data_IF_457414913252
#
_entry.id   IF_457414913252
#
_cell.length_a   1.000
_cell.length_b   1.000
_cell.length_c   1.000
_cell.angle_alpha   90.00
_cell.angle_beta   90.00
_cell.angle_gamma   90.00
#
_symmetry.space_group_name_H-M   'P 1'
#
loop_
_entity.id
_entity.type
_entity.pdbx_description
1 polymer ?
#
# COMPACT_ATOMS: atom_id res chain seq x y z
N UNK A 1 -27.57 16.43 -1.44
CA UNK A 1 -28.03 14.67 -1.36
C UNK A 1 -27.20 14.48 -0.26
N UNK A 2 -28.56 13.10 0.11
CA UNK A 2 -28.09 12.71 1.15
C UNK A 2 -27.24 11.59 1.36
N UNK A 3 -26.05 11.70 2.06
CA UNK A 3 -24.84 10.75 2.52
C UNK A 3 -25.17 8.85 2.04
N UNK A 4 -26.51 8.44 2.14
CA UNK A 4 -27.37 7.53 2.22
C UNK A 4 -27.45 7.73 0.41
N UNK A 5 -28.00 8.20 -0.59
CA UNK A 5 -28.03 8.27 -1.47
C UNK A 5 -26.55 8.01 -3.11
N UNK A 6 -25.38 8.91 -2.19
CA UNK A 6 -24.30 8.86 -3.18
C UNK A 6 -23.56 7.05 -2.67
N UNK A 7 -23.84 6.69 -1.42
CA UNK A 7 -23.20 5.39 -1.17
C UNK A 7 -24.53 4.07 -2.22
N UNK A 8 -25.79 4.33 -2.76
CA UNK A 8 -26.06 3.54 -3.21
C UNK A 8 -25.79 3.80 -5.07
N UNK A 9 -25.33 4.55 -5.30
CA UNK A 9 -24.72 5.19 -6.83
C UNK A 9 -23.77 4.63 -7.10
N UNK A 10 -22.94 4.55 -5.72
CA UNK A 10 -21.00 3.98 -6.04
C UNK A 10 -21.05 2.18 -6.45
N UNK A 11 -22.22 2.10 -5.41
CA UNK A 11 -22.52 -0.01 -5.58
C UNK A 11 -22.95 -0.05 -6.66
N UNK A 12 -23.97 0.84 -7.18
CA UNK A 12 -24.27 0.30 -8.29
C UNK A 12 -23.03 0.69 -9.43
N UNK A 13 -22.06 1.41 -9.50
CA UNK A 13 -21.78 1.13 -10.59
C UNK A 13 -20.71 0.24 -10.51
N UNK A 14 -20.07 -0.08 -9.77
CA UNK A 14 -19.25 -1.29 -9.26
C UNK A 14 -19.82 -2.74 -9.73
N UNK A 15 -20.89 -2.77 -9.99
CA UNK A 15 -21.22 -4.37 -10.13
C UNK A 15 -21.30 -3.45 -11.59
N UNK A 16 -21.69 -2.89 -12.38
CA UNK A 16 -21.76 -2.69 -13.78
C UNK A 16 -20.44 -3.14 -14.42
N UNK A 17 -19.00 -2.48 -13.80
CA UNK A 17 -17.68 -2.43 -14.44
C UNK A 17 -17.16 -3.80 -14.45
N UNK A 18 -17.80 -4.93 -13.13
CA UNK A 18 -17.51 -6.54 -13.27
C UNK A 18 -18.26 -6.91 -14.02
N UNK A 19 -18.94 -6.58 -14.61
CA UNK A 19 -20.43 -7.45 -15.81
C UNK A 19 -19.85 -7.44 -16.78
N UNK A 20 -18.59 -5.90 -16.86
CA UNK A 20 -17.98 -6.04 -18.67
C UNK A 20 -16.93 -6.55 -18.80
N UNK A 21 -16.23 -7.14 -17.79
CA UNK A 21 -14.61 -7.47 -17.77
C UNK A 21 -14.49 -9.14 -18.01
N UNK A 22 -15.85 -9.88 -18.39
CA UNK A 22 -15.36 -11.07 -18.21
C UNK A 22 -15.48 -11.74 -19.62
N UNK A 23 -15.08 -11.63 -20.91
CA UNK A 23 -14.90 -12.59 -22.00
C UNK A 23 -13.53 -11.85 -22.82
N UNK A 24 -12.58 -12.76 -22.43
CA UNK A 24 -11.24 -12.94 -23.12
C UNK A 24 -10.80 -13.56 -22.64
N UNK A 25 -11.04 -15.18 -23.60
CA UNK A 25 -10.95 -15.74 -24.85
C UNK A 25 -9.66 -16.02 -25.38
N UNK A 26 -9.24 -17.05 -25.56
CA UNK A 26 -8.36 -17.68 -26.32
C UNK A 26 -7.81 -19.18 -26.26
N UNK A 27 -7.94 -20.31 -26.66
CA UNK A 27 -7.42 -21.80 -25.89
C UNK A 27 -6.50 -21.62 -27.73
N UNK A 28 -4.80 -21.68 -27.99
CA UNK A 28 -4.30 -22.46 -28.57
C UNK A 28 -3.16 -23.09 -28.56
N UNK A 29 -3.51 -24.37 -28.37
CA UNK A 29 -1.76 -25.38 -28.54
C UNK A 29 -2.32 -26.72 -29.37
N UNK A 30 -1.28 -26.89 -30.27
CA UNK A 30 -0.18 -26.90 -30.81
C UNK A 30 0.00 -27.01 -32.15
N UNK A 31 1.31 -26.59 -32.93
CA UNK A 31 1.60 -27.19 -34.07
C UNK A 31 3.34 -26.72 -33.80
N UNK A 32 3.97 -28.76 -33.92
CA UNK A 32 5.26 -28.96 -33.89
C UNK A 32 5.86 -28.50 -35.44
N UNK A 33 6.69 -28.08 -35.58
CA UNK A 33 7.67 -28.12 -36.81
C UNK A 33 9.29 -27.98 -36.11
N UNK A 34 9.94 -28.79 -36.70
CA UNK A 34 11.41 -28.85 -36.39
C UNK A 34 12.06 -28.74 -37.79
N UNK A 35 13.39 -28.89 -37.87
CA UNK A 35 15.05 -27.56 -37.62
C UNK A 35 15.38 -26.82 -38.77
N UNK A 36 15.25 -25.55 -38.88
CA UNK A 36 16.77 -24.97 -39.51
C UNK A 36 17.64 -24.30 -39.19
N UNK A 37 18.75 -24.53 -38.94
CA UNK A 37 19.98 -23.64 -38.16
C UNK A 37 20.17 -22.80 -39.44
N UNK A 38 21.08 -21.15 -38.49
CA UNK A 38 22.25 -20.27 -38.92
C UNK A 38 21.94 -19.12 -39.42
N UNK A 39 21.63 -17.95 -38.49
CA UNK A 39 21.83 -16.99 -39.43
C UNK A 39 22.71 -16.12 -37.66
N UNK A 40 23.64 -16.34 -37.99
CA UNK A 40 24.52 -14.83 -37.03
C UNK A 40 23.49 -13.75 -36.38
N UNK A 41 23.97 -13.48 -34.82
CA UNK A 41 23.47 -11.62 -34.58
C UNK A 41 24.53 -11.25 -34.58
N UNK A 42 23.94 -10.22 -35.49
CA UNK A 42 25.16 -8.77 -35.68
C UNK A 42 24.20 -7.88 -34.55
N UNK A 43 25.09 -7.80 -33.47
CA UNK A 43 24.49 -7.09 -32.71
C UNK A 43 24.28 -5.33 -32.81
N UNK A 44 23.50 -4.98 -33.99
CA UNK A 44 23.48 -3.83 -33.60
C UNK A 44 22.58 -2.76 -32.08
N UNK A 45 23.91 -2.15 -31.53
CA UNK A 45 22.79 -1.62 -30.69
C UNK A 45 21.97 0.01 -31.25
N UNK A 46 20.67 -0.63 -30.40
CA UNK A 46 19.64 0.63 -30.55
C UNK A 46 19.57 1.92 -30.05
N UNK A 47 19.92 2.88 -30.40
CA UNK A 47 20.52 3.98 -29.13
C UNK A 47 18.97 4.13 -28.22
N UNK A 48 19.55 4.27 -27.07
CA UNK A 48 18.76 4.84 -26.34
C UNK A 48 18.44 6.15 -26.09
N UNK A 49 17.07 6.70 -26.27
CA UNK A 49 16.62 7.77 -26.86
C UNK A 49 16.32 8.26 -25.22
N UNK A 50 17.69 9.52 -25.02
CA UNK A 50 17.62 10.20 -23.83
C UNK A 50 16.20 11.15 -24.00
N UNK A 51 15.44 10.53 -22.97
CA UNK A 51 13.85 11.49 -22.37
C UNK A 51 14.70 12.58 -21.48
N UNK A 52 14.77 13.84 -22.34
CA UNK A 52 14.81 15.07 -21.93
C UNK A 52 13.29 15.12 -20.78
N UNK A 53 13.71 15.31 -19.69
CA UNK A 53 12.79 15.31 -18.27
C UNK A 53 12.22 16.90 -18.58
N UNK A 54 11.33 17.77 -19.51
CA UNK A 54 10.73 18.80 -18.84
C UNK A 54 10.40 19.20 -17.66
N UNK A 55 11.40 20.16 -17.09
CA UNK A 55 10.75 20.34 -15.55
C UNK A 55 9.02 20.97 -15.86
N UNK A 56 8.21 20.04 -15.49
CA UNK A 56 6.89 20.70 -15.49
C UNK A 56 6.84 21.64 -14.03
N UNK A 57 6.00 22.55 -14.93
CA UNK A 57 5.68 23.77 -13.89
C UNK A 57 5.60 24.01 -12.59
N UNK A 58 5.85 23.92 -11.35
CA UNK A 58 5.18 24.69 -9.91
C UNK A 58 4.33 24.71 -9.88
N UNK A 59 3.44 24.61 -8.96
CA UNK A 59 1.92 25.34 -9.36
C UNK A 59 2.35 26.18 -8.12
N UNK A 60 2.80 27.66 -7.93
CA UNK A 60 2.31 28.49 -6.79
C UNK A 60 1.19 27.84 -6.06
N UNK A 61 1.97 27.24 -4.87
CA UNK A 61 0.82 27.34 -3.24
C UNK A 61 0.44 28.42 -2.85
N UNK A 62 -0.69 29.41 -3.42
CA UNK A 62 -1.78 30.13 -2.92
C UNK A 62 -1.64 30.00 -1.57
N UNK A 63 -1.07 30.63 -0.77
CA UNK A 63 -1.04 30.77 0.75
C UNK A 63 -2.54 30.97 1.47
N UNK A 64 -3.33 29.74 1.59
CA UNK A 64 -4.95 30.10 2.24
C UNK A 64 -4.70 30.55 3.91
N UNK A 65 -4.27 31.52 3.79
CA UNK A 65 -4.70 31.81 5.16
C UNK A 65 -5.81 31.66 6.39
N UNK A 66 -5.15 30.25 6.88
CA UNK A 66 -5.73 29.63 8.17
C UNK A 66 -5.86 30.74 9.44
N UNK A 67 -7.17 31.26 9.58
CA UNK A 67 -7.64 31.41 10.28
C UNK A 67 -7.82 30.42 11.70
N UNK A 68 -7.20 31.23 13.16
CA UNK A 68 -7.56 31.00 14.20
C UNK A 68 -8.94 29.95 14.38
N UNK A 69 -8.54 28.71 14.70
CA UNK A 69 -10.03 28.38 15.61
C UNK A 69 -9.61 27.11 16.34
N UNK A 70 -9.10 27.78 17.52
CA UNK A 70 -9.15 26.69 18.67
C UNK A 70 -10.26 26.43 19.39
N UNK A 71 -10.63 25.58 18.92
CA UNK A 71 -11.55 24.71 20.40
C UNK A 71 -11.94 23.28 20.27
N UNK A 72 -11.64 21.75 20.25
CA UNK A 72 -12.31 21.24 21.11
C UNK A 72 -12.39 19.88 20.29
N UNK A 73 -11.23 18.95 19.70
CA UNK A 73 -11.03 17.80 19.86
C UNK A 73 -9.32 17.58 19.63
N UNK A 74 -9.26 17.66 21.16
CA UNK A 74 -7.82 16.85 21.43
C UNK A 74 -8.47 15.21 21.54
N UNK A 75 -8.35 14.39 20.52
CA UNK A 75 -8.31 13.25 21.31
C UNK A 75 -7.78 12.69 22.48
N UNK A 76 -8.67 12.00 23.39
CA UNK A 76 -8.03 11.80 24.56
C UNK A 76 -7.00 10.26 24.44
N UNK A 77 -6.22 11.04 24.41
CA UNK A 77 -5.05 9.53 24.83
C UNK A 77 -5.08 9.41 26.07
N UNK A 78 -5.38 9.89 27.25
CA UNK A 78 -5.40 9.81 28.22
C UNK A 78 -5.62 8.24 29.33
N UNK A 79 -6.98 7.75 28.98
CA UNK A 79 -7.59 6.54 29.17
C UNK A 79 -6.59 5.12 28.65
N UNK A 80 -6.06 5.14 27.74
CA UNK A 80 -5.11 3.55 26.98
C UNK A 80 -4.80 3.26 28.48
N UNK A 81 -5.14 2.37 28.80
CA UNK A 81 -3.99 1.28 29.57
C UNK A 81 -2.76 1.12 29.32
N UNK A 82 -1.29 1.04 30.13
CA UNK A 82 -0.11 1.22 29.45
C UNK A 82 -0.74 -0.52 28.88
N UNK A 83 -0.21 -0.06 27.53
CA UNK A 83 -0.21 -0.74 26.34
C UNK A 83 0.62 -2.00 27.47
N UNK A 84 0.36 -3.36 27.71
CA UNK A 84 1.31 -4.49 28.52
C UNK A 84 1.83 -4.79 26.74
N UNK A 85 3.24 -4.74 27.19
CA UNK A 85 4.29 -5.28 26.28
C UNK A 85 3.95 -6.83 26.05
N UNK A 86 4.10 -7.20 24.33
CA UNK A 86 4.13 -8.19 24.46
C UNK A 86 4.76 -9.05 24.93
N UNK A 87 4.57 -9.82 25.78
CA UNK A 87 4.97 -10.81 27.10
C UNK A 87 6.29 -11.56 26.63
N UNK A 88 7.39 -11.55 25.11
CA UNK A 88 8.11 -11.77 24.48
C UNK A 88 9.16 -10.50 23.89
N UNK A 89 8.60 -9.34 24.02
CA UNK A 89 9.63 -8.11 23.41
C UNK A 89 9.01 -8.62 21.68
N UNK A 90 10.18 -8.33 21.29
CA UNK A 90 10.22 -8.84 19.70
C UNK A 90 9.93 -9.93 18.96
N UNK A 91 10.50 -11.12 20.04
CA UNK A 91 9.91 -12.13 19.67
C UNK A 91 8.68 -12.88 19.98
N UNK A 92 7.98 -12.17 20.51
CA UNK A 92 6.15 -12.47 20.77
C UNK A 92 5.86 -11.66 19.88
N UNK A 93 5.97 -10.92 18.81
CA UNK A 93 5.20 -10.26 18.02
C UNK A 93 5.13 -11.41 16.39
N UNK A 94 3.73 -11.15 16.29
CA UNK A 94 3.04 -12.07 15.01
C UNK A 94 3.92 -11.84 13.84
N UNK A 95 4.87 -12.68 13.20
CA UNK A 95 5.82 -12.37 11.92
C UNK A 95 4.93 -12.01 10.74
N UNK A 96 2.87 -13.20 11.09
CA UNK A 96 2.19 -13.06 9.58
C UNK A 96 1.29 -11.44 10.28
N UNK A 97 1.85 -11.01 10.75
CA UNK A 97 1.02 -9.45 11.02
C UNK A 97 2.09 -8.84 10.65
N UNK A 98 3.05 -8.79 10.78
CA UNK A 98 4.26 -7.67 10.58
C UNK A 98 4.71 -7.82 9.03
N UNK A 99 4.81 -9.08 8.75
CA UNK A 99 5.25 -9.29 7.22
C UNK A 99 4.70 -9.29 6.18
N UNK A 100 2.87 -8.47 6.83
CA UNK A 100 1.71 -7.76 5.55
C UNK A 100 2.57 -6.37 6.04
N UNK A 101 3.03 -5.47 6.32
CA UNK A 101 3.54 -4.48 6.36
C UNK A 101 4.50 -3.59 6.02
N UNK A 102 5.23 -4.73 6.39
CA UNK A 102 7.10 -4.38 5.72
C UNK A 102 6.73 -4.66 3.84
N UNK A 103 6.52 -3.70 3.16
CA UNK A 103 6.40 -4.03 2.04
C UNK A 103 7.64 -3.91 1.07
N UNK A 104 8.55 -3.28 1.21
CA UNK A 104 10.12 -3.10 0.66
C UNK A 104 10.85 -4.39 0.90
N UNK A 105 10.48 -5.43 2.02
CA UNK A 105 11.00 -6.31 2.68
C UNK A 105 12.50 -6.23 3.04
N UNK A 106 12.91 -5.00 3.29
CA UNK A 106 13.66 -4.76 4.56
C UNK A 106 14.21 -5.28 5.73
N UNK A 107 12.97 -5.66 6.20
CA UNK A 107 13.00 -6.68 7.25
C UNK A 107 12.49 -5.82 8.54
N UNK A 108 12.13 -4.55 8.38
CA UNK A 108 12.01 -3.72 9.60
C UNK A 108 10.84 -2.75 8.83
N UNK A 109 9.75 -2.15 9.80
CA UNK A 109 8.66 -1.31 10.13
C UNK A 109 9.04 -0.08 10.01
N UNK A 110 9.14 0.76 8.57
CA UNK A 110 9.15 2.44 8.52
C UNK A 110 8.25 3.06 8.65
N UNK A 111 8.57 4.45 8.43
CA UNK A 111 7.25 5.34 9.22
C UNK A 111 6.22 4.88 7.91
N UNK A 112 6.14 4.89 6.21
CA UNK A 112 5.10 5.16 5.57
C UNK A 112 4.49 3.87 5.74
N UNK A 113 5.21 2.76 5.92
CA UNK A 113 4.69 1.56 6.44
C UNK A 113 2.98 0.97 7.94
N UNK A 114 4.09 2.24 9.28
CA UNK A 114 3.28 2.73 10.44
C UNK A 114 2.15 3.65 10.03
N UNK A 115 1.98 4.26 8.85
CA UNK A 115 1.18 5.67 8.42
C UNK A 115 -0.24 4.28 7.98
N UNK A 116 -0.08 3.68 7.00
CA UNK A 116 -0.32 2.53 6.44
C UNK A 116 -1.40 1.73 7.52
N UNK A 117 -0.26 0.87 8.49
CA UNK A 117 -1.19 0.24 9.62
C UNK A 117 -1.94 1.86 10.26
N UNK A 118 -1.80 2.75 10.98
CA UNK A 118 -2.31 3.46 11.69
C UNK A 118 -3.97 3.97 10.27
N UNK A 119 -3.91 4.06 9.69
CA UNK A 119 -5.07 4.41 8.41
C UNK A 119 -5.65 2.97 8.59
N UNK A 120 -5.41 1.85 8.35
CA UNK A 120 -6.05 0.69 8.58
C UNK A 120 -6.89 0.54 10.27
N UNK A 121 -6.40 1.01 11.07
CA UNK A 121 -6.67 0.82 12.22
C UNK A 121 -7.47 1.68 12.44
N UNK A 122 -7.34 2.88 11.92
CA UNK A 122 -8.69 3.89 11.77
C UNK A 122 -10.01 4.11 11.38
N UNK A 123 -9.65 3.13 10.12
CA UNK A 123 -10.39 2.72 9.15
C UNK A 123 -11.51 1.45 9.84
N UNK A 124 -11.07 0.58 11.15
CA UNK A 124 -11.48 -0.72 11.62
C UNK A 124 -11.57 -1.83 10.62
N UNK A 125 -10.24 -2.02 9.70
CA UNK A 125 -10.03 -2.78 8.89
C UNK A 125 -8.87 -3.68 9.75
N UNK A 126 -7.98 -3.15 10.83
CA UNK A 126 -7.13 -4.15 11.37
C UNK A 126 -7.84 -3.95 12.53
N UNK A 127 -7.25 -4.98 13.69
CA UNK A 127 -7.52 -5.46 15.01
C UNK A 127 -6.66 -4.60 15.71
N UNK A 128 -7.22 -3.94 16.73
CA UNK A 128 -6.38 -3.13 17.79
C UNK A 128 -5.14 -3.98 18.25
N UNK A 129 -5.24 -5.80 18.54
CA UNK A 129 -4.20 -5.96 18.60
C UNK A 129 -2.81 -6.04 17.75
N UNK A 130 -3.07 -6.17 16.16
CA UNK A 130 -2.56 -6.13 15.61
C UNK A 130 -1.68 -5.09 15.39
N UNK A 131 -2.27 -3.79 15.02
CA UNK A 131 -1.97 -2.39 15.16
C UNK A 131 -1.03 -2.07 16.18
N UNK A 132 -0.98 -2.86 17.83
CA UNK A 132 -0.40 -2.24 18.45
C UNK A 132 0.91 -3.13 18.56
N UNK A 133 1.00 -4.34 18.18
CA UNK A 133 2.09 -5.38 17.53
C UNK A 133 3.16 -4.87 16.72
N UNK A 134 2.01 -4.18 15.48
CA UNK A 134 2.76 -3.56 14.62
C UNK A 134 3.93 -2.07 15.44
N UNK A 135 2.88 -0.90 15.80
CA UNK A 135 3.29 -0.10 16.95
C UNK A 135 4.73 -0.40 17.70
N UNK A 136 4.51 -1.52 18.60
CA UNK A 136 5.94 -2.42 19.06
C UNK A 136 7.00 -2.47 18.17
N UNK A 137 6.71 -3.10 17.20
CA UNK A 137 7.93 -3.62 16.44
C UNK A 137 8.67 -2.00 15.67
N UNK A 138 7.85 -1.29 15.53
CA UNK A 138 8.07 0.12 15.00
C UNK A 138 9.09 0.89 15.96
N UNK A 139 8.76 0.90 17.38
CA UNK A 139 9.03 2.17 18.32
C UNK A 139 10.37 1.03 18.91
N UNK A 140 10.58 -0.21 18.30
CA UNK A 140 11.77 -1.06 18.99
C UNK A 140 12.72 -1.25 18.20
N UNK A 141 12.22 -1.37 17.05
CA UNK A 141 13.00 -1.57 15.60
C UNK A 141 12.91 -2.81 15.27
N UNK A 142 12.11 -3.55 16.11
CA UNK A 142 11.72 -5.01 15.72
C UNK A 142 12.17 -6.15 14.38
N UNK A 143 13.15 -6.84 14.29
CA UNK A 143 12.94 -7.58 13.00
C UNK A 143 11.86 -8.49 12.76
N UNK A 144 11.50 -8.19 11.39
CA UNK A 144 10.71 -8.66 10.45
C UNK A 144 11.07 -9.93 9.89
N UNK A 145 10.25 -11.35 9.73
CA UNK A 145 10.82 -12.32 8.78
C UNK A 145 10.29 -11.69 7.44
N UNK A 146 11.82 -11.77 6.52
CA UNK A 146 11.49 -11.70 4.95
C UNK A 146 11.52 -13.04 4.11
N UNK A 147 10.34 -13.57 3.72
CA UNK A 147 10.67 -14.63 3.11
C UNK A 147 11.52 -14.70 1.89
#
# INVERSE_FOLDING_TARGET
>A
MSKTMLRIVAIAMIVLVVALSGCVGGDEKPAEVEPTPEVTPEVTPAATPAVTVTPAATPAVEETKTADAAEGFTPKTSDRSPLEAPSGGCEGLDQTVLGRYDNNKDGLIDSNEMETAKIGFESNYEKQSDYEQILYAYEHNCPVETE
#
